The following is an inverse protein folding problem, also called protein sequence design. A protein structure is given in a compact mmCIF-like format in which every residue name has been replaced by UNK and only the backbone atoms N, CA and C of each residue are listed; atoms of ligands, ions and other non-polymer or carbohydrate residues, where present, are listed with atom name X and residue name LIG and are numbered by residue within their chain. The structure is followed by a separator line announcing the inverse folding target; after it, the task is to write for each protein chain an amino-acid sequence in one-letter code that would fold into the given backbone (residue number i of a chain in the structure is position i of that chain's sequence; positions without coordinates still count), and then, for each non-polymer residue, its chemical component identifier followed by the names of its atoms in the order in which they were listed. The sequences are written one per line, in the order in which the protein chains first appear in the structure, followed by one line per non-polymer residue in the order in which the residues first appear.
data_IF_327097554419
#
_entry.id   IF_327097554419
#
_cell.length_a   1.000
_cell.length_b   1.000
_cell.length_c   1.000
_cell.angle_alpha   90.00
_cell.angle_beta   90.00
_cell.angle_gamma   90.00
#
_symmetry.space_group_name_H-M   'P 1'
#
loop_
_entity.id
_entity.type
_entity.pdbx_description
1 polymer ?
#
# COMPACT_ATOMS: atom_id res chain seq x y z
N UNK A 1 53.01 30.87 -16.03
CA UNK A 1 52.81 31.76 -15.06
C UNK A 1 51.37 30.87 -14.66
N UNK A 2 51.09 29.94 -13.43
CA UNK A 2 49.91 29.68 -12.84
C UNK A 2 49.22 30.87 -12.63
N UNK A 3 47.50 30.75 -12.75
CA UNK A 3 46.61 31.78 -12.06
C UNK A 3 46.66 31.22 -10.59
N UNK A 4 46.34 32.54 -9.55
CA UNK A 4 46.02 32.60 -8.47
C UNK A 4 45.04 32.05 -7.89
N UNK A 5 44.90 30.72 -7.13
CA UNK A 5 43.57 30.03 -6.86
C UNK A 5 43.13 30.70 -5.43
N UNK A 6 41.59 31.33 -5.43
CA UNK A 6 40.97 31.62 -4.34
C UNK A 6 41.24 30.69 -3.30
N UNK A 7 41.27 31.22 -1.71
CA UNK A 7 41.62 30.48 -0.66
C UNK A 7 39.90 30.18 -0.35
N UNK A 8 39.26 30.68 -1.06
CA UNK A 8 37.73 31.12 -0.37
C UNK A 8 36.56 30.25 -1.89
N UNK A 9 36.39 28.96 -1.77
CA UNK A 9 35.29 28.67 -2.92
C UNK A 9 33.76 28.50 -2.64
N UNK A 10 33.47 29.29 -3.43
CA UNK A 10 32.00 29.11 -3.94
C UNK A 10 31.75 27.83 -4.27
N UNK A 11 30.81 26.87 -3.60
CA UNK A 11 30.82 25.60 -4.90
C UNK A 11 29.28 25.79 -5.41
N UNK A 12 28.07 26.96 -4.85
CA UNK A 12 27.41 26.92 -5.75
C UNK A 12 27.66 27.43 -7.06
N UNK A 13 28.57 28.97 -7.01
CA UNK A 13 29.06 29.49 -8.55
C UNK A 13 29.95 28.67 -9.15
N UNK A 14 30.72 27.80 -8.70
CA UNK A 14 31.24 26.98 -9.10
C UNK A 14 30.71 25.69 -10.07
N UNK A 15 29.73 24.98 -9.54
CA UNK A 15 28.42 24.52 -10.09
C UNK A 15 27.63 25.16 -11.04
N UNK A 16 27.74 26.28 -11.66
CA UNK A 16 26.89 26.78 -12.36
C UNK A 16 28.08 27.36 -13.40
N UNK A 17 29.32 27.63 -13.23
CA UNK A 17 30.14 28.06 -14.34
C UNK A 17 30.71 26.42 -14.86
N UNK A 18 30.42 24.94 -14.01
CA UNK A 18 30.79 24.14 -14.83
C UNK A 18 29.71 23.66 -15.71
N UNK A 19 28.20 23.60 -15.35
CA UNK A 19 26.81 23.45 -16.08
C UNK A 19 27.14 24.38 -17.36
N UNK A 20 27.39 25.66 -17.34
CA UNK A 20 27.35 26.40 -18.49
C UNK A 20 28.32 26.50 -20.01
N UNK A 21 29.45 25.90 -19.07
CA UNK A 21 31.00 25.46 -19.27
C UNK A 21 30.17 24.09 -20.09
N UNK A 22 29.75 22.99 -19.77
CA UNK A 22 29.42 21.82 -20.47
C UNK A 22 28.32 21.89 -21.57
N UNK A 23 27.47 23.17 -21.27
CA UNK A 23 26.26 23.56 -22.68
C UNK A 23 27.03 23.96 -23.67
N UNK A 24 28.03 25.28 -23.56
CA UNK A 24 28.47 25.79 -24.24
C UNK A 24 29.50 25.19 -25.18
N UNK A 25 30.38 23.95 -24.20
CA UNK A 25 31.36 23.05 -25.56
C UNK A 25 30.36 21.74 -25.83
N UNK A 26 29.21 21.78 -25.02
CA UNK A 26 28.30 20.43 -25.72
C UNK A 26 29.40 19.31 -25.59
N UNK A 27 29.16 18.73 -23.88
CA UNK A 27 30.22 17.70 -22.96
C UNK A 27 29.88 17.01 -23.85
N UNK A 28 28.51 16.78 -23.36
CA UNK A 28 27.78 15.89 -23.09
C UNK A 28 27.68 14.93 -24.54
N UNK A 29 26.95 15.90 -25.32
CA UNK A 29 27.51 15.02 -27.09
C UNK A 29 28.41 14.73 -27.22
N UNK A 30 29.14 15.41 -27.25
CA UNK A 30 30.86 14.90 -27.48
C UNK A 30 30.50 13.27 -26.88
N UNK A 31 30.53 12.91 -25.59
CA UNK A 31 30.72 12.47 -24.87
C UNK A 31 30.21 10.92 -25.78
N UNK A 32 28.82 11.15 -25.99
CA UNK A 32 28.05 10.58 -26.75
C UNK A 32 28.18 9.86 -27.79
N UNK A 33 29.04 11.03 -28.85
CA UNK A 33 29.28 10.52 -30.13
C UNK A 33 30.81 10.07 -30.14
N UNK A 34 31.61 10.48 -29.14
CA UNK A 34 32.84 9.21 -28.86
C UNK A 34 32.87 7.71 -28.66
N UNK A 35 31.90 7.36 -28.39
CA UNK A 35 31.23 5.99 -27.81
C UNK A 35 30.08 5.18 -28.73
N UNK A 36 30.14 6.04 -29.36
CA UNK A 36 28.74 5.07 -30.68
C UNK A 36 29.48 3.96 -31.49
N UNK A 37 29.15 3.19 -31.46
CA UNK A 37 29.33 1.96 -32.08
C UNK A 37 30.09 1.25 -31.07
N UNK A 38 30.52 1.21 -29.75
CA UNK A 38 31.18 0.34 -29.42
C UNK A 38 29.79 -0.39 -28.30
N UNK A 39 30.44 -1.74 -27.69
CA UNK A 39 29.76 -2.21 -26.87
C UNK A 39 29.02 -1.62 -25.79
N UNK A 40 27.67 -1.90 -26.18
CA UNK A 40 26.94 -1.31 -25.40
C UNK A 40 26.81 -1.37 -23.93
N UNK A 41 26.24 -0.58 -22.89
CA UNK A 41 26.04 -0.66 -21.52
C UNK A 41 24.70 0.30 -21.07
N UNK A 42 23.64 -0.29 -20.83
CA UNK A 42 22.62 1.03 -20.32
C UNK A 42 21.61 -0.24 -19.38
N UNK A 43 21.30 0.98 -18.16
CA UNK A 43 20.19 0.46 -17.25
C UNK A 43 18.53 0.61 -17.93
N UNK A 44 17.70 0.17 -17.65
CA UNK A 44 16.17 0.92 -17.39
C UNK A 44 16.22 1.29 -16.22
N UNK A 45 15.89 2.94 -16.13
CA UNK A 45 15.13 3.74 -14.74
C UNK A 45 13.91 3.39 -14.67
N UNK A 46 14.00 3.33 -13.00
CA UNK A 46 12.39 3.51 -12.62
C UNK A 46 12.12 4.82 -12.46
N UNK A 47 11.53 5.46 -13.50
CA UNK A 47 10.55 6.40 -13.54
C UNK A 47 10.53 7.23 -12.43
N UNK A 48 10.52 8.43 -12.21
CA UNK A 48 10.38 9.34 -10.70
C UNK A 48 8.61 9.55 -11.46
N UNK A 49 7.57 9.70 -10.62
CA UNK A 49 6.50 10.61 -10.61
C UNK A 49 6.44 11.92 -10.82
N UNK A 50 5.80 12.25 -12.03
CA UNK A 50 6.25 13.61 -11.96
C UNK A 50 4.65 14.48 -11.43
N UNK A 51 4.78 14.68 -10.23
CA UNK A 51 3.59 15.07 -9.20
C UNK A 51 4.21 16.34 -8.65
N UNK A 52 5.01 16.50 -8.16
CA UNK A 52 6.39 17.35 -7.88
C UNK A 52 7.45 17.49 -7.47
N UNK A 53 7.62 18.34 -7.08
CA UNK A 53 9.57 18.69 -7.24
C UNK A 53 10.64 17.37 -6.62
N UNK A 54 11.39 17.04 -6.93
CA UNK A 54 12.64 16.38 -6.60
C UNK A 54 12.45 16.35 -5.65
N UNK A 55 12.26 15.23 -4.33
CA UNK A 55 13.12 15.05 -3.18
C UNK A 55 14.35 14.77 -3.13
N UNK A 56 15.31 14.70 -1.51
CA UNK A 56 16.30 14.42 -1.40
C UNK A 56 17.20 13.34 -1.97
N UNK A 57 15.85 12.21 -1.59
CA UNK A 57 16.27 10.72 -2.06
C UNK A 57 15.99 10.70 -3.44
N UNK A 58 15.31 11.30 -4.39
CA UNK A 58 15.11 10.74 -5.71
C UNK A 58 16.73 11.87 -6.22
N UNK A 59 17.42 12.84 -6.12
CA UNK A 59 18.49 13.63 -6.18
C UNK A 59 19.33 12.25 -5.60
N UNK A 60 19.46 11.73 -4.78
CA UNK A 60 20.36 10.86 -4.46
C UNK A 60 20.32 9.10 -5.20
N UNK A 61 19.49 8.79 -5.18
CA UNK A 61 19.12 8.13 -6.63
C UNK A 61 19.59 8.32 -7.61
N UNK A 62 19.27 9.79 -8.12
CA UNK A 62 19.65 10.10 -9.81
C UNK A 62 21.62 10.17 -9.55
N UNK A 63 21.85 10.73 -8.66
CA UNK A 63 23.64 10.73 -8.39
C UNK A 63 24.34 8.94 -8.51
N UNK A 64 23.55 7.95 -8.12
CA UNK A 64 24.07 6.66 -8.40
C UNK A 64 24.21 6.33 -9.45
N UNK A 65 22.69 6.64 -10.36
CA UNK A 65 22.65 6.25 -11.47
C UNK A 65 23.80 7.07 -12.83
N UNK A 66 23.96 8.23 -12.22
CA UNK A 66 24.86 9.03 -12.88
C UNK A 66 26.37 8.33 -12.87
N UNK A 67 26.81 8.35 -11.39
CA UNK A 67 28.05 7.78 -10.72
C UNK A 67 28.38 6.26 -12.45
N UNK A 68 26.87 5.11 -12.25
CA UNK A 68 27.45 4.16 -12.81
C UNK A 68 27.73 4.28 -14.73
N UNK A 69 26.66 5.48 -14.54
CA UNK A 69 26.39 6.08 -16.51
C UNK A 69 27.93 7.04 -16.61
N UNK A 70 28.52 7.56 -15.95
CA UNK A 70 29.76 8.12 -16.41
C UNK A 70 31.13 6.98 -16.14
N UNK A 71 31.09 5.78 -15.08
CA UNK A 71 32.03 4.53 -15.17
C UNK A 71 31.63 3.75 -16.70
N UNK A 72 30.61 3.80 -16.78
CA UNK A 72 31.33 2.84 -18.20
C UNK A 72 30.92 3.87 -19.35
N UNK A 73 30.66 4.72 -19.27
CA UNK A 73 31.22 5.75 -20.68
C UNK A 73 32.71 6.48 -20.68
N UNK A 74 33.19 6.26 -19.83
CA UNK A 74 34.55 6.48 -19.72
C UNK A 74 35.67 5.11 -19.68
N UNK A 75 34.73 3.89 -19.87
CA UNK A 75 35.55 2.54 -20.16
C UNK A 75 34.80 2.32 -21.45
N UNK A 76 34.94 3.28 -22.10
CA UNK A 76 34.28 3.33 -23.45
C UNK A 76 33.09 2.27 -24.19
N UNK A 77 31.91 2.30 -23.26
CA UNK A 77 30.83 1.83 -23.65
C UNK A 77 29.83 2.97 -24.25
N UNK A 78 28.85 2.51 -25.04
CA UNK A 78 28.02 3.24 -25.99
C UNK A 78 26.90 3.11 -24.69
N UNK A 79 26.45 4.43 -24.13
CA UNK A 79 25.22 4.02 -23.41
C UNK A 79 23.98 4.81 -24.23
N UNK A 80 22.57 4.28 -24.21
CA UNK A 80 21.43 5.00 -24.07
C UNK A 80 21.08 6.52 -23.81
N UNK A 81 21.39 6.40 -22.50
CA UNK A 81 20.79 7.73 -21.65
C UNK A 81 19.18 7.89 -21.82
N UNK A 82 18.86 6.84 -21.90
CA UNK A 82 17.36 7.50 -21.71
C UNK A 82 16.39 7.58 -20.43
N UNK A 83 15.97 8.54 -19.65
CA UNK A 83 15.19 9.01 -18.87
C UNK A 83 13.43 8.61 -19.24
N UNK A 84 13.03 8.77 -18.01
CA UNK A 84 11.26 8.40 -18.19
C UNK A 84 10.52 9.41 -16.88
N UNK A 85 9.91 9.47 -17.43
CA UNK A 85 8.48 9.99 -16.01
C UNK A 85 7.33 8.96 -15.95
N UNK A 86 7.02 8.70 -14.65
CA UNK A 86 5.67 8.29 -14.15
C UNK A 86 4.50 9.36 -14.16
N UNK A 87 3.80 9.12 -14.96
CA UNK A 87 2.53 10.26 -15.39
C UNK A 87 1.32 9.93 -14.79
N UNK A 88 1.27 8.76 -14.51
CA UNK A 88 -0.10 8.47 -13.65
C UNK A 88 -0.28 7.64 -12.43
N UNK A 89 -1.58 7.34 -11.43
CA UNK A 89 -2.15 6.52 -10.70
C UNK A 89 -2.10 7.43 -9.31
N UNK A 90 -2.69 7.36 -7.89
CA UNK A 90 -3.00 8.17 -7.15
C UNK A 90 -1.90 9.20 -6.58
N UNK A 91 -0.78 9.01 -7.22
CA UNK A 91 -0.28 9.94 -6.22
C UNK A 91 0.05 11.25 -7.50
N UNK A 92 -0.65 11.31 -8.39
CA UNK A 92 -0.97 12.43 -9.32
C UNK A 92 -2.38 12.96 -9.06
N UNK A 93 -3.17 12.38 -9.19
CA UNK A 93 -4.98 12.35 -8.94
C UNK A 93 -4.70 13.16 -7.44
N UNK A 94 -4.13 11.94 -6.32
CA UNK A 94 -4.42 12.96 -4.81
C UNK A 94 -4.00 14.71 -4.41
N UNK A 95 -2.91 14.72 -5.56
CA UNK A 95 -2.38 15.73 -5.60
C UNK A 95 -3.20 17.49 -6.07
N UNK A 96 -4.15 16.20 -7.52
CA UNK A 96 -4.94 17.96 -8.09
C UNK A 96 -5.91 17.88 -7.23
N UNK A 97 -6.61 16.60 -6.75
CA UNK A 97 -7.94 16.11 -5.63
C UNK A 97 -7.47 17.75 -4.62
N UNK A 98 -6.71 18.02 -3.70
CA UNK A 98 -5.86 18.86 -3.27
C UNK A 98 -5.76 20.05 -3.31
N UNK A 99 -5.16 20.53 -4.74
CA UNK A 99 -5.27 21.36 -5.19
C UNK A 99 -6.94 22.05 -5.54
N UNK A 100 -7.94 21.27 -5.89
CA UNK A 100 -9.13 21.63 -6.31
C UNK A 100 -9.70 21.73 -4.50
N UNK A 101 -9.63 21.03 -4.32
CA UNK A 101 -9.94 20.93 -2.39
C UNK A 101 -11.21 19.99 -2.80
N UNK A 102 -11.07 18.95 -3.39
CA UNK A 102 -12.14 17.97 -3.44
C UNK A 102 -12.03 17.35 -1.83
N UNK A 103 -13.02 16.81 -1.75
CA UNK A 103 -13.20 15.77 -0.14
C UNK A 103 -12.88 14.08 -0.59
N UNK A 104 -13.91 14.15 -1.63
CA UNK A 104 -14.20 12.68 -2.29
C UNK A 104 -14.09 12.60 -3.50
N UNK A 105 -14.44 11.41 -3.64
CA UNK A 105 -14.14 11.06 -5.73
C UNK A 105 -15.37 11.49 -6.33
N UNK A 106 -16.90 11.64 -5.45
CA UNK A 106 -17.67 12.32 -6.15
C UNK A 106 -17.63 13.86 -6.51
N UNK A 107 -16.83 14.61 -6.07
CA UNK A 107 -16.17 15.38 -6.77
C UNK A 107 -15.87 15.67 -7.75
N UNK A 108 -15.16 14.65 -8.03
CA UNK A 108 -14.20 14.46 -9.37
C UNK A 108 -15.56 14.41 -10.54
N UNK A 109 -16.61 13.27 -10.61
CA UNK A 109 -17.40 13.52 -11.12
C UNK A 109 -18.31 14.59 -11.46
N UNK A 110 -18.71 14.85 -10.22
CA UNK A 110 -19.44 16.63 -10.28
C UNK A 110 -18.13 17.41 -11.22
N UNK A 111 -17.09 17.73 -11.34
CA UNK A 111 -16.44 18.32 -11.94
C UNK A 111 -16.17 18.60 -13.27
N UNK A 112 -16.42 16.24 -13.60
CA UNK A 112 -16.06 16.03 -15.24
C UNK A 112 -15.10 15.26 -15.04
N UNK A 113 -15.13 14.07 -15.26
CA UNK A 113 -13.71 13.39 -15.86
C UNK A 113 -12.59 13.58 -16.47
N UNK A 114 -13.01 13.89 -17.26
CA UNK A 114 -12.15 14.96 -18.78
C UNK A 114 -11.50 15.86 -18.06
N UNK A 115 -12.26 17.05 -17.30
CA UNK A 115 -11.73 17.78 -17.14
C UNK A 115 -10.11 17.66 -15.75
N UNK A 116 -10.92 17.08 -14.87
CA UNK A 116 -10.05 16.27 -13.65
C UNK A 116 -8.34 15.58 -14.64
N UNK A 117 -8.92 14.32 -15.87
CA UNK A 117 -7.75 14.38 -16.27
C UNK A 117 -6.78 15.30 -16.92
N UNK A 118 -7.32 15.79 -17.49
CA UNK A 118 -6.64 17.03 -18.39
C UNK A 118 -6.17 17.89 -17.07
N UNK A 119 -5.87 18.49 -15.74
CA UNK A 119 -5.67 18.61 -14.50
C UNK A 119 -4.40 18.19 -14.29
N UNK A 120 -4.53 16.63 -14.23
CA UNK A 120 -3.71 15.77 -13.91
C UNK A 120 -2.49 15.57 -15.12
N UNK A 121 -2.86 15.65 -16.37
CA UNK A 121 -1.76 15.80 -17.37
C UNK A 121 -1.39 16.96 -17.70
N UNK A 122 -1.50 18.03 -17.08
CA UNK A 122 -1.13 19.70 -16.92
C UNK A 122 0.08 19.55 -15.92
N UNK A 123 -0.43 19.07 -14.95
CA UNK A 123 0.42 18.62 -13.57
C UNK A 123 1.03 18.02 -13.75
N UNK A 124 1.52 16.69 -14.54
CA UNK A 124 2.45 16.00 -14.97
C UNK A 124 3.67 16.52 -15.88
N UNK A 125 2.98 17.57 -16.89
CA UNK A 125 3.53 18.44 -17.74
C UNK A 125 4.75 19.81 -17.31
N UNK A 126 3.93 19.62 -16.02
CA UNK A 126 4.83 20.93 -15.68
C UNK A 126 6.08 20.75 -14.38
N UNK A 127 5.47 19.38 -13.84
CA UNK A 127 6.67 18.79 -12.48
C UNK A 127 7.67 18.17 -13.29
N UNK A 128 7.42 17.28 -14.81
CA UNK A 128 8.06 16.87 -15.57
C UNK A 128 9.56 17.62 -16.07
N UNK A 129 9.06 19.05 -16.32
CA UNK A 129 9.88 20.21 -16.70
C UNK A 129 10.83 20.19 -15.73
N UNK A 130 10.35 20.50 -14.16
CA UNK A 130 10.83 21.28 -12.79
C UNK A 130 11.87 19.78 -12.83
N UNK A 131 11.38 18.57 -13.01
CA UNK A 131 12.23 17.47 -12.21
C UNK A 131 13.67 17.76 -13.45
N UNK A 132 13.19 17.54 -14.68
CA UNK A 132 14.33 18.09 -15.29
C UNK A 132 15.34 18.81 -15.40
N UNK A 133 14.50 20.08 -15.31
CA UNK A 133 15.99 21.72 -14.66
C UNK A 133 16.54 21.07 -13.07
N UNK A 134 15.97 20.51 -12.26
CA UNK A 134 16.59 20.09 -10.89
C UNK A 134 17.40 18.31 -11.68
N UNK A 135 16.89 17.91 -12.12
CA UNK A 135 18.61 16.96 -12.27
C UNK A 135 19.45 17.31 -13.25
N UNK A 136 19.25 18.52 -14.28
CA UNK A 136 20.22 19.30 -14.86
C UNK A 136 21.08 20.34 -13.36
N UNK A 137 20.73 20.51 -12.77
CA UNK A 137 20.95 21.04 -11.84
C UNK A 137 22.40 20.34 -11.12
N UNK A 138 21.40 19.12 -10.65
CA UNK A 138 22.44 18.30 -10.34
C UNK A 138 23.66 17.58 -10.75
N UNK A 139 23.68 18.26 -12.54
CA UNK A 139 24.80 17.59 -13.44
C UNK A 139 24.62 16.18 -13.97
N UNK A 140 23.00 15.65 -13.80
CA UNK A 140 22.73 14.09 -14.03
C UNK A 140 22.54 14.52 -15.53
N UNK A 141 23.55 13.29 -16.10
CA UNK A 141 23.28 13.60 -17.48
C UNK A 141 22.36 12.48 -18.28
N UNK A 142 21.63 13.03 -19.47
CA UNK A 142 20.46 11.98 -19.62
C UNK A 142 20.24 12.72 -21.43
N UNK A 143 19.37 11.66 -22.36
CA UNK A 143 18.64 12.38 -23.58
C UNK A 143 17.54 12.97 -23.06
N UNK A 144 17.68 14.13 -22.43
CA UNK A 144 16.30 14.73 -22.04
C UNK A 144 15.51 14.81 -23.20
N UNK A 145 15.44 15.37 -24.56
CA UNK A 145 14.74 15.42 -25.36
C UNK A 145 13.93 14.65 -25.83
N UNK A 146 14.65 13.39 -25.49
CA UNK A 146 13.81 11.85 -25.74
C UNK A 146 13.49 10.99 -24.57
N UNK A 147 13.29 11.77 -23.71
CA UNK A 147 12.46 11.23 -22.38
C UNK A 147 11.18 10.57 -22.50
N UNK A 148 10.79 9.58 -21.91
CA UNK A 148 9.53 8.57 -22.54
C UNK A 148 8.28 8.99 -21.43
N UNK A 149 7.37 9.15 -21.27
CA UNK A 149 6.45 9.10 -21.01
C UNK A 149 5.51 7.91 -20.57
N UNK A 150 5.15 7.87 -19.44
CA UNK A 150 4.05 6.43 -19.31
C UNK A 150 2.85 6.90 -19.57
N UNK A 151 2.30 7.78 -19.75
CA UNK A 151 1.26 8.58 -20.32
C UNK A 151 0.82 8.48 -22.07
N UNK A 152 2.25 7.88 -22.61
CA UNK A 152 2.41 8.12 -23.84
C UNK A 152 1.68 7.05 -24.67
N UNK A 153 1.17 7.26 -25.95
CA UNK A 153 0.67 6.17 -26.85
C UNK A 153 1.28 5.00 -27.09
N UNK A 154 2.41 4.83 -27.63
CA UNK A 154 4.13 4.52 -27.63
C UNK A 154 3.90 3.43 -26.44
N UNK A 155 4.05 3.96 -25.20
CA UNK A 155 4.21 3.10 -23.96
C UNK A 155 2.83 2.29 -24.16
N UNK A 156 2.05 2.88 -23.98
CA UNK A 156 0.86 2.24 -23.86
C UNK A 156 0.87 0.66 -24.39
N UNK A 157 0.65 0.96 -26.16
CA UNK A 157 0.99 0.00 -26.88
C UNK A 157 1.68 -1.19 -26.85
N UNK A 158 2.94 -0.96 -26.57
CA UNK A 158 3.71 -1.85 -26.11
C UNK A 158 3.54 -2.79 -24.78
N UNK A 159 2.81 -2.00 -23.82
CA UNK A 159 2.30 -2.71 -22.51
C UNK A 159 1.32 -3.45 -23.21
N UNK A 160 0.29 -3.03 -24.12
CA UNK A 160 -0.80 -3.90 -24.82
C UNK A 160 -0.65 -4.58 -25.02
N UNK A 161 0.63 -4.93 -26.26
CA UNK A 161 0.97 -5.80 -26.83
C UNK A 161 1.59 -7.05 -25.87
N UNK A 162 2.63 -6.63 -24.65
CA UNK A 162 2.66 -7.59 -23.65
C UNK A 162 1.93 -8.19 -23.10
N UNK A 163 0.72 -7.62 -22.74
CA UNK A 163 -0.89 -8.28 -22.32
C UNK A 163 -1.15 -9.13 -23.03
N UNK A 164 -1.49 -9.04 -24.48
CA UNK A 164 -1.36 -9.83 -25.02
C UNK A 164 -1.27 -11.34 -26.20
N UNK A 165 0.38 -10.88 -25.72
CA UNK A 165 0.95 -12.46 -25.72
C UNK A 165 0.93 -13.06 -24.42
N UNK A 166 0.92 -12.49 -23.39
CA UNK A 166 0.94 -13.20 -21.60
C UNK A 166 -0.92 -14.07 -21.76
N UNK A 167 -1.69 -13.30 -21.98
CA UNK A 167 -3.29 -14.00 -22.73
C UNK A 167 -3.05 -14.94 -23.64
N UNK A 168 -2.57 -14.42 -25.04
CA UNK A 168 -2.28 -16.11 -25.71
C UNK A 168 -1.47 -17.15 -25.25
N UNK A 169 -0.96 -16.77 -23.97
CA UNK A 169 -0.19 -18.45 -22.94
C UNK A 169 -0.94 -18.49 -21.90
N UNK A 170 -2.41 -18.48 -21.91
CA UNK A 170 -3.26 -18.27 -20.64
C UNK A 170 -2.35 -18.26 -19.63
N UNK A 171 -1.62 -17.29 -19.39
CA UNK A 171 -1.07 -16.32 -17.70
C UNK A 171 -1.96 -15.16 -17.28
N UNK A 172 -2.93 -14.88 -18.01
CA UNK A 172 -4.12 -13.80 -17.51
C UNK A 172 -5.02 -14.51 -18.06
N UNK A 173 -5.83 -14.42 -17.10
CA UNK A 173 -7.39 -15.24 -16.45
C UNK A 173 -8.02 -14.22 -15.21
N UNK A 174 -9.27 -14.38 -15.42
CA UNK A 174 -10.36 -13.48 -14.46
C UNK A 174 -10.34 -14.42 -13.09
N UNK A 175 -9.83 -13.64 -12.35
CA UNK A 175 -9.81 -14.34 -10.97
C UNK A 175 -10.61 -13.43 -9.63
N UNK A 176 -10.55 -14.12 -8.22
CA UNK A 176 -10.73 -13.28 -6.76
C UNK A 176 -9.84 -13.61 -5.93
N UNK A 177 -9.25 -12.28 -5.82
CA UNK A 177 -8.03 -12.69 -4.41
C UNK A 177 -8.64 -11.47 -3.76
N UNK A 178 -7.92 -11.52 -2.26
CA UNK A 178 -8.32 -10.61 -0.99
C UNK A 178 -7.11 -9.88 -1.15
N UNK A 179 -7.16 -8.40 -1.25
CA UNK A 179 -6.42 -7.55 -0.77
C UNK A 179 -7.20 -6.18 0.12
N UNK A 180 -6.30 -5.53 0.53
CA UNK A 180 -6.49 -4.41 1.75
C UNK A 180 -7.13 -3.47 0.59
N UNK A 181 -8.20 -2.72 0.90
CA UNK A 181 -8.90 -1.60 0.13
C UNK A 181 -9.05 -0.54 0.81
N UNK A 182 -8.60 0.90 0.20
CA UNK A 182 -9.21 1.99 0.78
C UNK A 182 -9.94 2.70 0.24
N UNK A 183 -11.27 2.60 1.26
CA UNK A 183 -12.67 3.35 0.62
C UNK A 183 -12.55 4.49 0.37
N UNK A 184 -11.59 5.40 1.16
CA UNK A 184 -11.61 6.79 0.65
C UNK A 184 -10.87 6.72 -0.88
N UNK A 185 -9.63 6.58 -1.36
CA UNK A 185 -9.16 6.66 -2.47
C UNK A 185 -9.85 5.41 -3.54
N UNK A 186 -10.88 4.46 -3.18
CA UNK A 186 -11.69 3.70 -4.27
C UNK A 186 -10.37 2.70 -5.06
N UNK A 187 -9.38 2.46 -4.29
CA UNK A 187 -8.53 1.36 -4.75
C UNK A 187 -8.02 0.54 -3.72
N UNK A 188 -7.33 -0.72 -4.46
CA UNK A 188 -6.77 -1.59 -3.57
C UNK A 188 -5.13 -1.04 -3.14
N UNK A 189 -4.99 -1.58 -1.72
CA UNK A 189 -3.59 -0.87 -1.18
C UNK A 189 -2.19 -1.92 -1.34
N UNK A 190 -1.14 -1.30 -2.03
CA UNK A 190 -0.01 -2.59 -1.66
C UNK A 190 0.49 -2.30 -0.25
N UNK A 191 1.23 -3.26 -0.26
CA UNK A 191 1.75 -3.68 1.15
C UNK A 191 2.84 -2.74 1.40
N UNK A 192 3.64 -2.15 0.35
CA UNK A 192 4.33 -1.06 0.78
C UNK A 192 3.66 0.14 0.74
N UNK A 193 2.53 0.66 0.38
CA UNK A 193 1.77 1.45 1.29
C UNK A 193 1.46 1.62 2.51
N UNK A 194 1.29 0.28 2.90
CA UNK A 194 0.67 0.12 4.44
C UNK A 194 1.77 -0.09 5.00
N UNK A 195 3.07 -0.38 4.87
CA UNK A 195 4.35 -0.70 5.32
C UNK A 195 4.79 1.00 5.83
N UNK A 196 5.18 1.76 5.19
CA UNK A 196 5.97 2.98 5.07
C UNK A 196 5.12 4.17 5.83
N UNK A 197 4.19 4.14 5.23
CA UNK A 197 2.79 5.55 5.66
C UNK A 197 1.24 5.50 6.55
N UNK A 198 0.93 4.01 5.68
CA UNK A 198 -0.44 3.76 6.43
C UNK A 198 -0.75 3.33 7.37
N UNK A 199 0.40 2.68 8.41
CA UNK A 199 0.10 1.89 9.70
C UNK A 199 0.35 3.37 10.96
N UNK A 200 -0.53 2.88 11.55
CA UNK A 200 -1.23 3.76 12.67
C UNK A 200 -1.59 3.00 13.63
N UNK A 201 -1.18 3.02 14.95
CA UNK A 201 -2.27 2.67 16.09
C UNK A 201 -3.38 3.99 16.61
N UNK A 202 -4.45 3.35 16.33
CA UNK A 202 -5.70 3.73 16.59
C UNK A 202 -6.30 3.36 18.01
N UNK A 203 -7.02 4.47 18.58
CA UNK A 203 -7.86 3.65 19.79
C UNK A 203 -9.53 3.16 19.04
N UNK A 204 -10.08 2.21 18.71
CA UNK A 204 -11.44 2.02 17.98
C UNK A 204 -11.98 1.60 19.61
N UNK A 205 -13.34 1.56 19.02
CA UNK A 205 -14.77 1.29 20.15
C UNK A 205 -14.35 -0.74 19.50
N UNK A 206 -14.63 -1.37 20.84
CA UNK A 206 -14.91 -2.85 20.16
C UNK A 206 -16.04 -3.28 21.05
N UNK A 207 -16.37 -4.34 20.81
CA UNK A 207 -17.77 -5.22 21.55
C UNK A 207 -17.53 -6.22 21.67
N UNK A 208 -18.47 -6.79 23.00
CA UNK A 208 -18.51 -8.05 23.54
C UNK A 208 -20.06 -8.65 23.08
N UNK A 209 -19.84 -9.77 21.99
CA UNK A 209 -21.49 -10.11 21.99
C UNK A 209 -21.49 -11.76 22.36
N UNK A 210 -22.97 -11.67 22.96
CA UNK A 210 -23.30 -12.92 23.40
C UNK A 210 -23.60 -13.93 22.25
N UNK A 211 -23.24 -15.09 21.68
CA UNK A 211 -23.96 -15.94 21.02
C UNK A 211 -24.62 -17.37 22.10
N UNK A 212 -25.89 -17.54 22.30
CA UNK A 212 -26.69 -18.06 22.77
C UNK A 212 -26.19 -19.94 22.15
N UNK A 213 -25.81 -20.14 23.27
CA UNK A 213 -25.63 -21.47 23.00
C UNK A 213 -26.88 -22.49 22.90
N UNK A 214 -26.92 -23.60 21.70
CA UNK A 214 -28.61 -24.10 21.28
C UNK A 214 -28.69 -24.87 22.38
N UNK A 215 -29.97 -25.00 22.94
CA UNK A 215 -30.30 -26.26 23.83
C UNK A 215 -29.68 -25.93 25.02
N UNK A 216 -29.16 -24.88 25.22
CA UNK A 216 -28.51 -24.54 27.22
C UNK A 216 -29.50 -23.17 27.56
N UNK A 217 -29.86 -22.77 28.44
CA UNK A 217 -30.54 -21.64 28.47
C UNK A 217 -29.91 -21.26 29.30
N UNK A 218 -29.67 -19.71 29.33
CA UNK A 218 -29.00 -18.68 29.37
C UNK A 218 -27.97 -18.76 29.34
N UNK A 219 -26.80 -19.57 28.26
CA UNK A 219 -25.72 -20.05 28.64
C UNK A 219 -25.48 -19.24 27.01
N UNK A 220 -24.57 -18.53 27.36
CA UNK A 220 -23.57 -17.92 25.94
C UNK A 220 -22.12 -18.33 25.98
N UNK A 221 -21.71 -18.38 24.80
CA UNK A 221 -20.39 -18.18 23.91
C UNK A 221 -20.09 -16.58 24.04
N UNK A 222 -19.10 -15.76 24.74
CA UNK A 222 -18.70 -14.39 24.64
C UNK A 222 -17.80 -14.12 23.84
N UNK A 223 -18.13 -13.70 22.11
CA UNK A 223 -17.11 -13.42 21.29
C UNK A 223 -17.00 -12.38 21.49
N UNK A 224 -16.02 -11.78 21.15
CA UNK A 224 -15.44 -10.12 20.66
C UNK A 224 -15.21 -10.01 19.39
N UNK A 225 -15.01 -8.35 19.01
CA UNK A 225 -15.19 -7.72 17.42
C UNK A 225 -14.66 -6.48 17.85
N UNK A 226 -13.85 -6.40 16.88
CA UNK A 226 -13.94 -4.67 16.53
C UNK A 226 -13.89 -4.06 15.30
N UNK A 227 -14.70 -5.21 14.56
CA UNK A 227 -15.78 -4.94 13.31
C UNK A 227 -16.96 -5.53 13.35
N UNK A 228 -17.72 -4.79 14.20
CA UNK A 228 -19.46 -5.51 14.03
C UNK A 228 -19.94 -5.51 13.30
N UNK A 229 -19.51 -4.27 12.07
CA UNK A 229 -20.68 -4.92 10.81
C UNK A 229 -20.22 -6.42 10.07
N UNK A 230 -19.32 -7.19 10.51
CA UNK A 230 -19.53 -8.05 10.06
C UNK A 230 -19.91 -9.12 10.51
N UNK A 231 -20.66 -8.65 11.62
CA UNK A 231 -21.11 -10.03 12.49
C UNK A 231 -22.52 -10.48 11.70
N UNK A 232 -23.11 -9.74 10.66
CA UNK A 232 -24.16 -10.17 9.83
C UNK A 232 -24.15 -11.52 8.69
N UNK A 233 -22.46 -11.71 8.48
CA UNK A 233 -21.95 -12.87 7.48
C UNK A 233 -21.32 -13.55 8.54
N UNK A 234 -21.76 -13.85 9.72
CA UNK A 234 -21.74 -14.89 10.73
C UNK A 234 -21.20 -16.46 9.86
N UNK A 235 -20.40 -16.99 9.80
CA UNK A 235 -20.91 -18.29 9.70
C UNK A 235 -19.93 -19.18 10.99
N UNK A 236 -19.26 -19.21 11.60
CA UNK A 236 -18.40 -20.27 12.58
C UNK A 236 -17.89 -19.07 13.78
N UNK A 237 -17.85 -19.68 15.26
CA UNK A 237 -16.90 -19.28 15.99
C UNK A 237 -15.64 -19.86 16.41
N UNK A 238 -14.79 -19.38 16.47
CA UNK A 238 -13.18 -20.25 16.46
C UNK A 238 -12.81 -20.02 17.96
N UNK A 239 -12.25 -21.17 18.53
CA UNK A 239 -11.90 -21.16 19.89
C UNK A 239 -10.48 -22.08 19.44
N UNK A 240 -9.06 -21.88 20.32
CA UNK A 240 -8.13 -22.49 20.49
C UNK A 240 -8.02 -23.59 21.37
N UNK A 241 -7.66 -25.05 20.84
CA UNK A 241 -8.05 -26.32 21.17
C UNK A 241 -7.65 -26.75 22.47
N UNK A 242 -6.42 -26.13 22.83
CA UNK A 242 -5.28 -26.20 24.06
C UNK A 242 -5.75 -25.19 25.10
N UNK A 243 -6.17 -23.96 24.73
CA UNK A 243 -6.51 -23.21 25.74
C UNK A 243 -7.27 -23.65 26.52
N UNK A 244 -7.21 -22.79 27.81
CA UNK A 244 -8.17 -23.14 28.77
C UNK A 244 -9.11 -22.37 28.88
N UNK A 245 -10.46 -22.81 28.74
CA UNK A 245 -11.38 -21.58 29.15
C UNK A 245 -12.26 -22.38 30.22
N UNK A 246 -13.37 -20.87 30.97
CA UNK A 246 -13.96 -20.82 31.66
C UNK A 246 -15.75 -20.62 31.70
N UNK A 247 -16.29 -21.60 32.30
CA UNK A 247 -17.53 -21.37 32.74
C UNK A 247 -17.98 -21.06 33.71
N UNK A 248 -18.66 -19.26 33.47
CA UNK A 248 -18.65 -18.33 34.42
C UNK A 248 -20.28 -18.02 34.74
N UNK A 249 -20.73 -18.06 35.87
CA UNK A 249 -21.59 -17.42 36.19
C UNK A 249 -21.73 -15.85 36.70
N UNK A 250 -22.42 -15.15 35.51
CA UNK A 250 -22.04 -13.81 36.23
C UNK A 250 -24.00 -13.42 36.05
N UNK A 251 -24.40 -13.06 37.42
CA UNK A 251 -26.25 -13.01 37.46
C UNK A 251 -26.73 -13.66 37.01
N UNK A 252 -28.02 -13.98 36.28
CA UNK A 252 -28.67 -15.28 36.19
C UNK A 252 -27.92 -15.63 34.72
N UNK A 253 -27.11 -15.26 33.92
CA UNK A 253 -26.11 -15.94 32.60
C UNK A 253 -25.06 -16.85 33.05
N UNK A 254 -24.91 -17.38 32.21
CA UNK A 254 -23.49 -18.03 32.16
C UNK A 254 -22.89 -17.94 30.73
N UNK A 255 -21.73 -17.37 31.07
CA UNK A 255 -20.25 -16.97 30.00
C UNK A 255 -19.85 -17.89 29.88
N UNK A 256 -18.83 -18.23 28.41
CA UNK A 256 -18.11 -19.15 28.18
C UNK A 256 -16.93 -18.04 27.75
N UNK A 257 -15.35 -18.32 28.18
CA UNK A 257 -14.59 -16.89 27.95
C UNK A 257 -13.01 -17.64 28.23
N UNK A 258 -12.14 -17.68 27.27
CA UNK A 258 -10.86 -18.31 27.82
C UNK A 258 -10.30 -17.53 29.13
N UNK A 259 -9.60 -18.05 29.98
CA UNK A 259 -9.49 -17.94 31.09
C UNK A 259 -8.43 -16.53 31.01
N UNK A 260 -7.53 -16.51 30.59
CA UNK A 260 -6.65 -14.71 30.48
C UNK A 260 -7.43 -13.88 30.73
N UNK A 261 -8.50 -13.73 29.69
CA UNK A 261 -9.53 -12.73 29.17
C UNK A 261 -10.51 -12.68 30.61
N UNK A 262 -11.00 -13.47 31.93
CA UNK A 262 -11.62 -13.33 32.79
C UNK A 262 -11.78 -11.77 33.79
N UNK A 263 -10.79 -10.57 33.33
CA UNK A 263 -10.85 -9.75 33.54
C UNK A 263 -12.31 -8.62 33.13
N UNK A 264 -12.24 -9.30 31.89
CA UNK A 264 -13.64 -8.32 31.32
C UNK A 264 -14.74 -8.55 31.56
N UNK A 265 -15.14 -9.50 32.93
CA UNK A 265 -16.44 -9.45 33.54
C UNK A 265 -16.08 -8.51 34.10
N UNK A 266 -14.97 -8.51 35.03
CA UNK A 266 -15.13 -7.65 36.45
C UNK A 266 -15.39 -6.31 36.52
N UNK A 267 -15.76 -5.65 35.21
CA UNK A 267 -16.26 -4.37 35.10
C UNK A 267 -18.06 -4.55 35.02
N UNK A 268 -18.54 -5.86 34.91
CA UNK A 268 -20.00 -5.91 35.21
C UNK A 268 -20.19 -6.73 36.03
N UNK A 269 -19.52 -6.68 37.34
CA UNK A 269 -20.51 -7.27 38.64
C UNK A 269 -19.55 -8.26 38.92
N UNK A 270 -20.18 -8.88 40.07
CA UNK A 270 -19.48 -10.24 40.80
C UNK A 270 -20.25 -11.51 39.42
N UNK A 271 -19.08 -12.44 39.54
CA UNK A 271 -19.00 -13.70 38.82
C UNK A 271 -18.41 -14.95 39.73
N UNK A 272 -18.72 -15.92 39.37
CA UNK A 272 -18.23 -17.14 39.87
C UNK A 272 -17.97 -18.09 38.95
N UNK A 273 -16.75 -18.64 38.74
CA UNK A 273 -16.03 -19.44 38.48
C UNK A 273 -16.93 -20.88 38.25
N UNK A 274 -17.45 -21.48 37.53
CA UNK A 274 -17.99 -22.90 37.66
C UNK A 274 -17.30 -24.26 37.37
N UNK A 275 -16.90 -23.57 36.04
CA UNK A 275 -16.17 -25.11 35.64
C UNK A 275 -14.90 -24.53 34.81
N UNK A 276 -13.38 -25.41 34.51
CA UNK A 276 -12.51 -24.75 33.58
C UNK A 276 -12.10 -26.24 32.88
N UNK A 277 -11.76 -25.82 31.47
CA UNK A 277 -12.15 -27.10 30.84
C UNK A 277 -10.77 -27.00 29.18
N UNK A 278 -10.56 -27.44 28.49
CA UNK A 278 -10.02 -27.24 26.81
C UNK A 278 -10.62 -26.83 26.39
N UNK A 279 -10.09 -25.91 25.39
CA UNK A 279 -11.03 -25.53 24.06
C UNK A 279 -12.14 -26.78 23.26
N UNK A 280 -10.97 -27.67 22.99
CA UNK A 280 -11.61 -28.82 22.77
C UNK A 280 -12.92 -29.63 23.02
N UNK A 281 -13.39 -29.20 24.28
CA UNK A 281 -14.62 -29.24 24.41
C UNK A 281 -15.63 -28.57 24.07
N UNK A 282 -15.40 -27.53 23.52
CA UNK A 282 -16.29 -26.72 22.76
C UNK A 282 -16.68 -26.68 21.29
N UNK A 283 -15.94 -27.79 20.70
CA UNK A 283 -15.85 -27.93 19.10
C UNK A 283 -17.06 -28.92 18.85
N UNK A 284 -17.85 -27.98 17.99
CA UNK A 284 -19.04 -28.71 18.11
C UNK A 284 -20.35 -28.17 18.49
N UNK A 285 -20.02 -27.49 19.05
CA UNK A 285 -21.26 -26.86 20.35
C UNK A 285 -22.14 -25.60 18.68
N UNK A 286 -23.20 -25.77 19.04
CA UNK A 286 -23.78 -25.05 18.04
C UNK A 286 -24.66 -23.59 18.80
N UNK A 287 -24.69 -22.52 18.34
CA UNK A 287 -25.44 -21.28 18.74
C UNK A 287 -26.25 -20.55 18.19
N UNK A 288 -26.58 -19.76 18.70
CA UNK A 288 -27.91 -18.90 17.68
C UNK A 288 -26.45 -17.22 17.39
N UNK A 289 -26.29 -17.22 15.83
CA UNK A 289 -26.01 -16.14 16.02
C UNK A 289 -26.89 -14.91 15.11
N UNK A 290 -25.74 -13.88 15.60
CA UNK A 290 -26.83 -12.33 15.84
C UNK A 290 -26.90 -12.25 14.10
N UNK A 291 -28.56 -11.49 13.90
CA UNK A 291 -28.81 -11.64 12.50
C UNK A 291 -29.37 -12.48 11.62
N UNK A 292 -29.68 -13.89 12.64
CA UNK A 292 -30.12 -15.28 11.72
C UNK A 292 -31.58 -14.34 10.92
N UNK A 293 -32.11 -13.44 11.26
CA UNK A 293 -33.34 -13.27 10.41
C UNK A 293 -32.90 -12.87 8.95
N UNK A 294 -31.37 -12.58 8.73
CA UNK A 294 -30.70 -12.17 7.56
C UNK A 294 -31.17 -13.11 6.52
N UNK A 295 -31.43 -12.81 5.22
CA UNK A 295 -31.70 -13.88 3.76
C UNK A 295 -30.28 -14.69 4.03
N UNK A 296 -29.06 -14.12 3.86
CA UNK A 296 -27.94 -14.86 4.04
C UNK A 296 -27.53 -15.52 5.42
N UNK A 297 -28.25 -16.07 6.23
CA UNK A 297 -27.97 -16.73 7.05
C UNK A 297 -29.03 -17.70 7.21
N UNK A 298 -30.07 -17.82 6.14
CA UNK A 298 -31.04 -18.63 6.38
C UNK A 298 -30.03 -19.99 5.63
N UNK A 299 -30.66 -21.32 6.58
CA UNK A 299 -30.28 -22.49 6.57
C UNK A 299 -28.38 -22.98 6.68
N UNK A 300 -28.14 -21.51 7.44
CA UNK A 300 -26.86 -22.50 7.90
C UNK A 300 -27.03 -22.88 9.43
N UNK A 301 -25.92 -23.71 9.79
CA UNK A 301 -25.96 -24.21 11.25
C UNK A 301 -24.68 -23.41 11.94
N UNK A 302 -24.67 -22.75 12.61
CA UNK A 302 -23.31 -21.87 13.23
C UNK A 302 -22.72 -23.30 14.48
N UNK A 303 -21.43 -23.13 14.25
CA UNK A 303 -21.01 -23.85 15.34
C UNK A 303 -19.42 -23.36 15.76
N UNK A 304 -19.18 -23.88 16.74
CA UNK A 304 -18.02 -23.62 17.25
C UNK A 304 -17.03 -24.80 16.56
N UNK A 305 -15.60 -23.95 15.93
CA UNK A 305 -14.52 -24.66 14.89
C UNK A 305 -13.09 -24.59 16.09
N UNK A 306 -12.42 -24.85 15.56
CA UNK A 306 -10.75 -25.34 15.94
C UNK A 306 -10.29 -23.87 15.09
N UNK A 307 -9.52 -23.51 15.91
CA UNK A 307 -8.45 -22.24 15.36
C UNK A 307 -6.99 -22.14 16.05
N UNK A 308 -5.90 -22.73 15.86
CA UNK A 308 -4.73 -22.43 16.37
C UNK A 308 -4.48 -20.87 16.39
N UNK A 309 -4.32 -20.23 15.36
CA UNK A 309 -3.96 -18.59 15.90
C UNK A 309 -4.88 -17.58 17.20
N UNK A 310 -5.81 -18.53 17.72
CA UNK A 310 -6.97 -17.43 18.36
C UNK A 310 -6.08 -17.12 19.42
N UNK A 311 -5.40 -16.09 19.98
CA UNK A 311 -4.87 -15.55 21.04
C UNK A 311 -5.53 -15.88 22.22
N UNK A 312 -4.98 -16.15 23.52
CA UNK A 312 -5.14 -16.26 25.01
C UNK A 312 -5.41 -14.84 25.44
N UNK A 313 -4.61 -13.68 24.93
CA UNK A 313 -4.53 -12.45 25.06
C UNK A 313 -5.58 -11.44 24.80
N UNK A 314 -6.11 -11.68 23.63
CA UNK A 314 -7.04 -10.72 22.84
C UNK A 314 -8.65 -11.18 23.33
N UNK A 315 -9.65 -10.10 23.16
CA UNK A 315 -10.47 -9.91 23.16
C UNK A 315 -10.92 -11.01 24.59
N UNK A 316 -12.34 -12.13 23.91
CA UNK A 316 -12.57 -13.23 24.95
C UNK A 316 -12.04 -14.33 24.53
N UNK A 317 -10.71 -14.30 23.73
CA UNK A 317 -10.47 -15.84 22.91
C UNK A 317 -11.43 -17.07 22.45
N UNK A 318 -12.48 -15.87 22.02
CA UNK A 318 -13.58 -16.61 20.99
C UNK A 318 -13.27 -15.61 19.88
N UNK A 319 -13.39 -16.15 18.46
CA UNK A 319 -13.24 -15.06 17.47
C UNK A 319 -14.50 -15.63 16.72
N UNK A 320 -15.43 -14.21 16.01
CA UNK A 320 -16.25 -15.10 15.35
C UNK A 320 -15.93 -15.02 13.73
N UNK A 321 -16.32 -15.78 12.63
CA UNK A 321 -15.62 -15.87 11.79
C UNK A 321 -16.62 -15.40 10.37
N UNK A 322 -16.52 -14.69 9.60
CA UNK A 322 -17.04 -14.31 8.80
C UNK A 322 -16.95 -14.43 7.37
#
# INVERSE_FOLDING_TARGET
MFKKVSNKLDFIELEHQILDFWKAQHIFKKLVAQNQGKPKWSFLDGPITANNRMGVHHAWGRTYKDTFQRYYAMNGRELRYQNGFDCQGLWVEVEVEKELGFKSKKDIEAYGVENFVQKCKDRVKKFSAIQTEQSIRLGYWMDWDNSYYTMADVNNYTIWQFLKKCYNRGWIYKGHDVMPWCIDCGAAMSQHEIATEGYKEMKHQSIYVRFPLVGKEKESILVWTTTPWTLPANVAAAVHPDLTYLKVRQGDEILYLVKERLSVLQSKGEYQILEEFPGKKMLGWEYSAPFEELPVQQGLVHRVIEWNEVAATDGSGIVHIA
#
